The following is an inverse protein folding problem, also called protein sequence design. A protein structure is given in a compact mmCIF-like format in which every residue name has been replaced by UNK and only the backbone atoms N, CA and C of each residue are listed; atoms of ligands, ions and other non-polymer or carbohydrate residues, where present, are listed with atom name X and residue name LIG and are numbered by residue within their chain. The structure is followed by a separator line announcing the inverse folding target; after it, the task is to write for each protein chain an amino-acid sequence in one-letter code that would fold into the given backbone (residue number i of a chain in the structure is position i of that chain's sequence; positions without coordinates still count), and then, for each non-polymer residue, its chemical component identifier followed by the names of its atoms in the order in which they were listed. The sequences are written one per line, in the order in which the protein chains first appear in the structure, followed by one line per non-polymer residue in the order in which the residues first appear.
data_IF_766861560841
#
_entry.id   IF_766861560841
#
_cell.length_a   1.000
_cell.length_b   1.000
_cell.length_c   1.000
_cell.angle_alpha   90.00
_cell.angle_beta   90.00
_cell.angle_gamma   90.00
#
_symmetry.space_group_name_H-M   'P 1'
#
loop_
_entity.id
_entity.type
_entity.pdbx_description
1 polymer ?
#
# COMPACT_ATOMS: atom_id res chain seq x y z
N UNK A 1 28.11 -15.87 25.76
CA UNK A 1 27.69 -14.39 25.77
C UNK A 1 27.47 -13.60 23.90
N UNK A 2 28.59 -14.40 23.24
CA UNK A 2 28.55 -13.48 21.74
C UNK A 2 27.68 -14.00 20.64
N UNK A 3 26.73 -15.13 20.74
CA UNK A 3 26.35 -15.98 20.10
C UNK A 3 24.33 -15.65 20.06
N UNK A 4 24.35 -14.95 21.87
CA UNK A 4 23.22 -14.39 21.83
C UNK A 4 23.14 -12.99 21.44
N UNK A 5 24.22 -12.42 21.53
CA UNK A 5 24.25 -10.85 20.83
C UNK A 5 23.62 -11.12 19.09
N UNK A 6 24.78 -12.02 18.44
CA UNK A 6 24.18 -12.17 16.93
C UNK A 6 22.68 -12.49 16.60
N UNK A 7 22.09 -13.53 17.92
CA UNK A 7 20.29 -13.43 16.91
C UNK A 7 19.69 -12.21 17.95
N UNK A 8 20.21 -11.65 18.10
CA UNK A 8 19.24 -10.45 18.59
C UNK A 8 19.24 -9.54 17.31
N UNK A 9 20.57 -9.23 16.87
CA UNK A 9 20.89 -8.04 15.82
C UNK A 9 20.23 -8.95 14.44
N UNK A 10 20.18 -10.41 14.46
CA UNK A 10 19.69 -10.76 13.06
C UNK A 10 17.63 -10.63 13.31
N UNK A 11 17.34 -11.49 14.61
CA UNK A 11 15.97 -10.88 14.45
C UNK A 11 15.42 -9.24 14.29
N UNK A 12 16.68 -8.52 14.91
CA UNK A 12 15.92 -6.86 14.87
C UNK A 12 15.92 -6.61 13.49
N UNK A 13 16.85 -7.39 12.30
CA UNK A 13 16.86 -6.49 11.34
C UNK A 13 15.77 -7.31 10.27
N UNK A 14 15.42 -8.55 10.59
CA UNK A 14 13.74 -9.55 9.92
C UNK A 14 13.13 -8.73 10.41
N UNK A 15 12.45 -8.07 11.34
CA UNK A 15 11.42 -7.55 11.97
C UNK A 15 11.33 -5.75 10.81
N UNK A 16 12.33 -5.94 10.73
CA UNK A 16 12.73 -3.92 10.01
C UNK A 16 12.31 -4.49 8.61
N UNK A 17 12.81 -5.18 7.66
CA UNK A 17 12.47 -5.50 6.41
C UNK A 17 10.63 -6.01 6.74
N UNK A 18 10.30 -6.48 7.71
CA UNK A 18 8.68 -6.90 7.40
C UNK A 18 7.60 -5.63 7.51
N UNK A 19 8.20 -4.09 8.00
CA UNK A 19 7.71 -3.21 7.82
C UNK A 19 7.38 -1.76 6.83
N UNK A 20 7.35 -2.27 5.89
CA UNK A 20 7.44 -2.09 4.46
C UNK A 20 5.91 -1.51 4.61
N UNK A 21 5.05 -0.70 5.04
CA UNK A 21 3.85 -0.01 5.21
C UNK A 21 3.03 -0.25 4.32
N UNK A 22 2.70 -1.32 3.64
CA UNK A 22 1.93 -1.57 2.25
C UNK A 22 1.14 -0.48 1.87
N UNK A 23 1.40 -0.08 1.26
CA UNK A 23 -0.17 1.61 0.64
C UNK A 23 -1.36 0.98 0.70
N UNK A 24 -2.46 1.23 0.49
CA UNK A 24 -3.63 0.85 0.61
C UNK A 24 -3.94 0.79 -1.12
N UNK A 25 -4.47 0.18 -1.93
CA UNK A 25 -5.29 -0.06 -2.91
C UNK A 25 -6.57 0.10 -3.18
N UNK A 26 -7.28 0.63 -4.29
CA UNK A 26 -8.58 0.22 -4.35
C UNK A 26 -9.38 -0.27 -4.08
N UNK A 27 -8.89 -1.37 -4.37
CA UNK A 27 -9.52 -2.85 -3.35
C UNK A 27 -10.00 -2.56 -1.88
N UNK A 28 -8.71 -2.35 -1.09
CA UNK A 28 -8.70 -2.61 0.06
C UNK A 28 -9.62 -1.13 1.04
N UNK A 29 -9.55 -0.05 -0.12
CA UNK A 29 -10.62 1.15 0.19
C UNK A 29 -11.91 0.86 0.30
N UNK A 30 -12.31 -0.05 -1.18
CA UNK A 30 -13.48 -0.66 -1.59
C UNK A 30 -14.28 -1.63 -0.63
N UNK A 31 -13.72 -2.52 0.34
CA UNK A 31 -13.58 -3.58 1.23
C UNK A 31 -14.11 -2.42 2.80
N UNK A 32 -13.36 -0.96 2.51
CA UNK A 32 -13.85 -0.45 4.15
C UNK A 32 -14.38 0.75 3.90
N UNK A 33 -15.34 0.48 2.91
CA UNK A 33 -16.63 1.48 2.43
C UNK A 33 -16.07 2.59 2.09
N UNK A 34 -14.95 3.06 1.33
CA UNK A 34 -15.19 4.62 0.39
C UNK A 34 -15.75 4.21 -0.73
N UNK A 35 -16.82 4.89 -1.03
CA UNK A 35 -16.87 4.84 -2.28
C UNK A 35 -16.16 5.65 -3.46
N UNK A 36 -16.07 5.28 -4.88
CA UNK A 36 -15.16 5.86 -5.77
C UNK A 36 -16.27 7.10 -6.04
N UNK A 37 -15.63 8.52 -5.92
CA UNK A 37 -16.56 9.62 -6.17
C UNK A 37 -16.13 10.50 -7.90
N UNK A 38 -15.16 10.45 -8.17
CA UNK A 38 -14.77 10.22 -8.93
C UNK A 38 -13.43 10.10 -10.24
N UNK A 39 -12.97 10.20 -11.02
CA UNK A 39 -12.04 9.69 -11.98
C UNK A 39 -11.53 10.80 -12.89
N UNK A 40 -10.40 11.37 -12.66
CA UNK A 40 -9.62 12.05 -13.66
C UNK A 40 -8.18 12.01 -13.93
N UNK A 41 -8.21 11.56 -15.25
CA UNK A 41 -6.92 11.07 -15.98
C UNK A 41 -6.79 10.03 -15.73
N UNK A 42 -5.57 9.89 -14.71
CA UNK A 42 -4.13 9.01 -14.17
C UNK A 42 -4.89 8.67 -12.97
N UNK A 43 -5.93 9.20 -12.40
CA UNK A 43 -6.09 9.63 -10.83
C UNK A 43 -7.76 8.76 -10.56
N UNK A 44 -7.79 8.52 -9.69
CA UNK A 44 -9.42 7.72 -8.73
C UNK A 44 -9.49 8.37 -7.23
N UNK A 45 -10.38 8.99 -6.95
CA UNK A 45 -10.83 9.67 -6.05
C UNK A 45 -11.67 8.60 -5.13
N UNK A 46 -11.51 8.22 -3.77
CA UNK A 46 -12.52 7.55 -3.02
C UNK A 46 -12.42 8.51 -1.87
N UNK A 47 -13.69 8.25 -1.29
CA UNK A 47 -13.87 9.27 0.29
C UNK A 47 -15.15 8.05 0.55
N UNK A 48 -15.18 8.37 1.97
CA UNK A 48 -16.12 8.07 2.82
C UNK A 48 -15.99 9.57 3.54
N UNK A 49 -17.14 9.25 4.81
CA UNK A 49 -17.59 10.47 5.37
C UNK A 49 -16.53 11.50 6.81
N UNK A 50 -15.30 10.12 6.35
CA UNK A 50 -14.06 11.19 7.24
C UNK A 50 -12.83 11.54 6.36
N UNK A 51 -12.77 10.57 4.77
CA UNK A 51 -11.64 11.01 4.49
C UNK A 51 -11.26 10.87 2.71
N UNK A 52 -10.49 11.26 1.99
CA UNK A 52 -10.56 11.22 0.87
C UNK A 52 -9.06 10.67 1.04
N UNK A 53 -8.86 9.59 -0.60
CA UNK A 53 -7.94 9.16 -0.77
C UNK A 53 -7.80 9.16 -2.40
N UNK A 54 -6.32 9.71 -3.03
CA UNK A 54 -6.34 9.81 -4.59
C UNK A 54 -5.13 8.27 -4.76
N UNK A 55 -5.62 7.35 -5.55
CA UNK A 55 -5.31 6.57 -6.10
C UNK A 55 -4.93 6.75 -7.68
N UNK A 56 -3.58 6.39 -7.69
CA UNK A 56 -2.96 7.15 -9.22
C UNK A 56 -2.49 5.33 -10.36
N UNK A 57 -2.78 5.45 -11.56
CA UNK A 57 -2.49 4.58 -12.61
C UNK A 57 -1.29 4.37 -12.98
N UNK A 58 -0.25 5.45 -12.19
CA UNK A 58 0.98 5.58 -12.74
C UNK A 58 1.80 4.78 -11.72
N UNK A 59 0.98 4.92 -10.25
CA UNK A 59 1.93 4.22 -9.23
C UNK A 59 1.84 3.47 -9.26
N UNK A 60 2.32 1.82 -10.06
CA UNK A 60 2.32 0.92 -9.93
C UNK A 60 3.14 0.20 -8.77
N UNK A 61 2.90 -0.26 -7.57
CA UNK A 61 4.11 -0.91 -6.18
C UNK A 61 5.26 -1.96 -6.88
N UNK A 62 5.97 -2.05 -6.40
CA UNK A 62 6.97 -2.76 -6.99
C UNK A 62 6.59 -4.12 -6.82
N UNK A 63 6.12 -4.68 -5.52
CA UNK A 63 5.08 -5.47 -5.64
C UNK A 63 4.37 -6.23 -6.48
N UNK A 64 3.51 -5.40 -7.28
CA UNK A 64 2.88 -6.25 -8.43
C UNK A 64 3.94 -5.90 -9.20
N UNK A 65 4.63 -5.55 -9.96
CA UNK A 65 5.56 -6.08 -10.96
C UNK A 65 6.63 -7.02 -10.78
N UNK A 66 6.69 -7.04 -9.02
CA UNK A 66 7.43 -8.99 -8.88
C UNK A 66 6.32 -9.59 -9.03
N UNK A 67 4.89 -9.73 -9.25
CA UNK A 67 4.00 -10.48 -9.36
C UNK A 67 3.93 -11.27 -10.85
N UNK A 68 4.26 -10.13 -11.53
CA UNK A 68 4.16 -10.28 -12.90
C UNK A 68 2.40 -10.08 -13.72
N UNK A 69 1.96 -10.04 -12.84
CA UNK A 69 0.13 -9.57 -12.82
C UNK A 69 0.07 -8.06 -12.79
N UNK A 70 -0.10 -7.53 -13.72
CA UNK A 70 -0.69 -6.27 -13.10
C UNK A 70 -2.04 -5.72 -13.47
N UNK A 71 -3.10 -6.23 -12.30
CA UNK A 71 -4.13 -6.35 -12.07
C UNK A 71 -4.35 -4.78 -11.81
N UNK A 72 -5.35 -4.15 -12.53
CA UNK A 72 -5.92 -2.99 -12.63
C UNK A 72 -6.34 -2.55 -11.39
N UNK A 73 -6.70 -3.49 -10.27
CA UNK A 73 -7.48 -3.03 -9.20
C UNK A 73 -5.66 -2.89 -7.81
N UNK A 74 -4.87 -2.97 -8.29
CA UNK A 74 -3.61 -3.03 -7.46
C UNK A 74 -3.06 -1.75 -6.98
N UNK A 75 -3.65 -0.65 -7.77
CA UNK A 75 -3.24 0.88 -7.46
C UNK A 75 -3.11 1.16 -5.89
N UNK A 76 -1.67 1.70 -5.97
CA UNK A 76 -1.38 2.47 -4.92
C UNK A 76 -2.06 3.80 -4.24
N UNK A 77 -3.07 3.72 -3.33
CA UNK A 77 -3.65 5.11 -2.77
C UNK A 77 -2.88 5.99 -2.40
N UNK A 78 -3.47 6.72 -1.65
CA UNK A 78 -2.44 8.25 -0.97
C UNK A 78 -4.05 8.67 0.07
N UNK A 79 -4.21 9.29 0.88
CA UNK A 79 -5.05 9.81 1.41
C UNK A 79 -4.52 11.36 1.20
N UNK A 80 -5.25 11.91 1.23
CA UNK A 80 -5.44 13.18 1.11
C UNK A 80 -5.16 14.50 2.51
N UNK A 81 -4.36 15.12 3.06
CA UNK A 81 -3.93 15.89 3.87
C UNK A 81 -4.42 17.06 3.87
#
# INVERSE_FOLDING_TARGET
MKILFNAVIVTLALTSLANAERKPTILDLVEKGYEIKSSTGNYVFLQNEENIYICSFLQVSEYNVASGEIDAIKFDCAAVK
#
